data_IF_124521633166
#
_entry.id   IF_124521633166
#
_cell.length_a   1.000
_cell.length_b   1.000
_cell.length_c   1.000
_cell.angle_alpha   90.00
_cell.angle_beta   90.00
_cell.angle_gamma   90.00
#
_symmetry.space_group_name_H-M   'P 1'
#
loop_
_entity.id
_entity.type
_entity.pdbx_description
1 polymer ?
#
# COMPACT_ATOMS: atom_id res chain seq x y z
N UNK A 1 -95.55 -23.29 -7.22
CA UNK A 1 -95.26 -24.10 -8.12
C UNK A 1 -95.69 -25.18 -9.15
N UNK A 2 -95.60 -25.60 -10.06
CA UNK A 2 -96.68 -26.49 -10.66
C UNK A 2 -96.28 -27.51 -10.98
N UNK A 3 -96.75 -28.46 -10.78
CA UNK A 3 -95.72 -29.96 -11.19
C UNK A 3 -95.18 -30.42 -12.36
N UNK A 4 -95.88 -30.06 -13.39
CA UNK A 4 -95.26 -29.34 -14.81
C UNK A 4 -94.22 -28.94 -15.24
N UNK A 5 -94.03 -27.84 -13.98
CA UNK A 5 -92.76 -26.98 -13.79
C UNK A 5 -91.26 -27.81 -13.71
N UNK A 6 -91.84 -28.76 -12.55
CA UNK A 6 -90.82 -29.52 -12.06
C UNK A 6 -90.68 -30.87 -12.84
N UNK A 7 -91.29 -30.91 -13.77
CA UNK A 7 -91.08 -32.33 -14.78
C UNK A 7 -90.28 -31.74 -15.92
N UNK A 8 -90.87 -30.69 -16.43
CA UNK A 8 -90.01 -30.20 -17.46
C UNK A 8 -88.12 -29.82 -17.10
N UNK A 9 -88.32 -29.48 -15.77
CA UNK A 9 -86.44 -28.77 -15.21
C UNK A 9 -86.11 -30.48 -14.93
N UNK A 10 -86.91 -31.47 -14.60
CA UNK A 10 -86.09 -32.87 -14.60
C UNK A 10 -85.94 -33.31 -15.94
N UNK A 11 -86.52 -33.34 -16.95
CA UNK A 11 -86.18 -33.62 -18.40
C UNK A 11 -84.88 -32.79 -18.65
N UNK A 12 -85.35 -31.65 -18.52
CA UNK A 12 -84.10 -30.75 -19.10
C UNK A 12 -82.59 -30.60 -18.26
N UNK A 13 -82.98 -31.22 -17.26
CA UNK A 13 -81.09 -31.90 -16.64
C UNK A 13 -81.13 -33.18 -16.41
N UNK A 14 -82.02 -34.03 -17.40
CA UNK A 14 -81.48 -35.45 -17.66
C UNK A 14 -80.76 -35.32 -18.98
N UNK A 15 -80.97 -34.62 -20.34
CA UNK A 15 -80.47 -34.19 -21.56
C UNK A 15 -79.19 -33.39 -21.64
N UNK A 16 -78.59 -32.72 -20.34
CA UNK A 16 -77.85 -31.47 -20.14
C UNK A 16 -76.68 -33.07 -20.68
N UNK A 17 -75.62 -32.25 -21.62
CA UNK A 17 -74.46 -33.17 -21.62
C UNK A 17 -73.85 -32.80 -20.65
N UNK A 18 -73.19 -33.92 -19.62
CA UNK A 18 -72.25 -33.76 -19.14
C UNK A 18 -71.36 -33.32 -19.90
N UNK A 19 -70.54 -31.68 -19.41
CA UNK A 19 -69.52 -30.88 -19.97
C UNK A 19 -68.00 -31.56 -19.13
N UNK A 20 -67.36 -32.29 -19.89
CA UNK A 20 -65.92 -32.53 -19.17
C UNK A 20 -65.33 -31.55 -19.17
N UNK A 21 -65.33 -30.07 -18.41
CA UNK A 21 -64.71 -28.83 -18.00
C UNK A 21 -63.52 -29.78 -17.55
N UNK A 22 -63.51 -30.75 -16.26
CA UNK A 22 -62.93 -30.90 -15.30
C UNK A 22 -61.78 -31.71 -15.80
N UNK A 23 -61.79 -32.95 -16.92
CA UNK A 23 -60.85 -33.54 -17.27
C UNK A 23 -60.11 -32.39 -18.36
N UNK A 24 -60.83 -31.36 -18.77
CA UNK A 24 -59.72 -31.18 -19.96
C UNK A 24 -59.21 -29.50 -19.45
N UNK A 25 -59.69 -28.83 -18.19
CA UNK A 25 -58.77 -28.48 -17.06
C UNK A 25 -57.65 -28.92 -16.48
N UNK A 26 -57.54 -30.09 -15.99
CA UNK A 26 -56.37 -30.79 -15.55
C UNK A 26 -55.16 -30.79 -16.50
N UNK A 27 -55.85 -31.20 -18.08
CA UNK A 27 -54.89 -31.66 -18.76
C UNK A 27 -54.22 -30.31 -19.52
N UNK A 28 -54.99 -29.20 -19.58
CA UNK A 28 -54.31 -28.00 -19.89
C UNK A 28 -53.29 -27.55 -18.58
N UNK A 29 -53.39 -27.51 -17.38
CA UNK A 29 -52.70 -27.62 -16.32
C UNK A 29 -51.45 -28.02 -16.19
N UNK A 30 -51.61 -29.46 -16.48
CA UNK A 30 -50.02 -30.28 -16.84
C UNK A 30 -49.16 -29.83 -17.48
N UNK A 31 -49.64 -29.29 -19.19
CA UNK A 31 -49.01 -29.40 -20.09
C UNK A 31 -48.28 -28.09 -19.90
N UNK A 32 -48.91 -26.98 -19.09
CA UNK A 32 -48.59 -25.73 -18.49
C UNK A 32 -47.22 -25.64 -17.84
N UNK A 33 -47.72 -26.10 -16.94
CA UNK A 33 -46.79 -27.07 -15.87
C UNK A 33 -45.38 -27.46 -16.05
N UNK A 34 -45.22 -28.71 -17.12
CA UNK A 34 -44.00 -29.38 -18.07
C UNK A 34 -43.44 -28.41 -18.67
N UNK A 35 -43.83 -27.46 -19.25
CA UNK A 35 -43.12 -26.05 -20.54
C UNK A 35 -42.74 -24.97 -19.13
N UNK A 36 -43.72 -24.74 -18.01
CA UNK A 36 -42.68 -23.76 -16.80
C UNK A 36 -41.57 -25.13 -16.27
N UNK A 37 -41.50 -25.73 -16.18
CA UNK A 37 -40.26 -26.66 -15.59
C UNK A 37 -39.26 -26.69 -16.31
N UNK A 38 -39.35 -26.84 -17.93
CA UNK A 38 -38.42 -27.08 -18.63
C UNK A 38 -37.83 -25.79 -19.21
N UNK A 39 -38.55 -24.51 -18.91
CA UNK A 39 -37.87 -23.33 -18.89
C UNK A 39 -37.24 -22.49 -18.20
N UNK A 40 -37.56 -23.06 -16.77
CA UNK A 40 -36.44 -22.80 -15.76
C UNK A 40 -35.52 -23.54 -15.67
N UNK A 41 -35.43 -25.13 -15.64
CA UNK A 41 -34.43 -25.71 -16.25
C UNK A 41 -33.10 -25.12 -17.14
N UNK A 42 -33.75 -24.72 -18.15
CA UNK A 42 -33.18 -23.86 -19.45
C UNK A 42 -32.47 -23.07 -19.22
N UNK A 43 -33.03 -22.06 -17.91
CA UNK A 43 -32.35 -21.10 -17.42
C UNK A 43 -31.05 -21.61 -16.51
N UNK A 44 -31.65 -22.32 -15.91
CA UNK A 44 -30.84 -22.79 -14.50
C UNK A 44 -29.72 -23.42 -15.07
N UNK A 45 -29.49 -24.31 -16.17
CA UNK A 45 -28.34 -24.80 -17.29
C UNK A 45 -27.73 -23.22 -17.60
N UNK A 46 -28.46 -22.76 -18.48
CA UNK A 46 -27.54 -21.50 -19.52
C UNK A 46 -26.69 -20.68 -18.12
N UNK A 47 -27.27 -20.18 -16.71
CA UNK A 47 -26.81 -19.65 -15.50
C UNK A 47 -25.95 -20.77 -15.48
N UNK A 48 -25.62 -22.24 -14.94
CA UNK A 48 -24.67 -23.01 -14.97
C UNK A 48 -23.63 -23.38 -15.95
N UNK A 49 -23.90 -22.85 -16.89
CA UNK A 49 -22.96 -23.29 -18.26
C UNK A 49 -22.16 -22.22 -18.03
N UNK A 50 -22.89 -20.67 -17.87
CA UNK A 50 -21.95 -19.40 -17.55
C UNK A 50 -20.95 -19.33 -16.51
N UNK A 51 -21.49 -20.23 -15.36
CA UNK A 51 -20.70 -20.20 -13.78
C UNK A 51 -19.64 -21.48 -14.40
N UNK A 52 -19.29 -22.15 -14.83
CA UNK A 52 -18.44 -22.95 -15.53
C UNK A 52 -17.82 -23.01 -16.39
N UNK A 53 -18.32 -22.34 -17.73
CA UNK A 53 -17.66 -22.16 -18.86
C UNK A 53 -16.63 -20.74 -18.71
N UNK A 54 -17.36 -20.03 -18.12
CA UNK A 54 -16.63 -18.42 -18.44
C UNK A 54 -15.20 -18.50 -17.22
N UNK A 55 -15.44 -18.94 -16.19
CA UNK A 55 -13.49 -19.30 -15.39
C UNK A 55 -12.64 -20.02 -16.11
N UNK A 56 -13.09 -21.25 -17.12
CA UNK A 56 -12.56 -21.99 -17.70
C UNK A 56 -11.84 -20.80 -19.19
N UNK A 57 -12.58 -20.38 -19.49
CA UNK A 57 -12.94 -19.60 -20.65
C UNK A 57 -11.63 -18.42 -20.66
N UNK A 58 -12.07 -17.29 -19.09
CA UNK A 58 -11.12 -16.78 -18.75
C UNK A 58 -9.68 -17.11 -17.95
N UNK A 59 -9.21 -18.29 -17.64
CA UNK A 59 -8.16 -19.07 -17.22
C UNK A 59 -7.31 -19.06 -18.55
N UNK A 60 -7.99 -19.79 -19.78
CA UNK A 60 -7.35 -20.01 -20.58
C UNK A 60 -6.83 -18.57 -21.62
N UNK A 61 -7.71 -17.28 -21.54
CA UNK A 61 -7.40 -16.18 -22.11
C UNK A 61 -6.39 -15.09 -21.19
N UNK A 62 -6.21 -15.71 -19.90
CA UNK A 62 -5.12 -15.42 -19.19
C UNK A 62 -3.92 -15.70 -19.57
N UNK A 63 -3.72 -17.23 -20.21
CA UNK A 63 -2.39 -17.42 -20.39
C UNK A 63 -1.87 -16.54 -21.37
N UNK A 64 -2.56 -16.32 -22.39
CA UNK A 64 -2.04 -15.21 -23.59
C UNK A 64 -0.85 -14.20 -22.54
N UNK A 65 0.32 -14.47 -22.47
CA UNK A 65 1.28 -13.45 -22.39
C UNK A 65 1.61 -12.43 -23.24
N UNK A 66 0.62 -12.04 -23.97
CA UNK A 66 1.02 -11.50 -25.21
C UNK A 66 0.42 -9.73 -24.62
N UNK A 67 1.07 -8.97 -23.56
CA UNK A 67 0.45 -7.86 -23.21
C UNK A 67 0.86 -7.64 -21.67
N UNK A 68 0.97 -8.67 -20.80
CA UNK A 68 1.61 -8.28 -19.73
C UNK A 68 2.73 -8.30 -20.12
N UNK A 69 3.99 -7.00 -20.02
CA UNK A 69 5.16 -6.96 -20.23
C UNK A 69 6.07 -7.79 -19.16
N UNK A 70 6.02 -8.95 -19.06
CA UNK A 70 6.88 -9.86 -17.87
C UNK A 70 8.48 -8.54 -17.71
N UNK A 71 8.43 -8.39 -16.73
CA UNK A 71 9.38 -7.30 -16.05
C UNK A 71 10.91 -7.43 -16.94
N UNK A 72 10.87 -6.36 -17.89
CA UNK A 72 11.30 -5.93 -19.02
C UNK A 72 13.03 -6.82 -18.96
N UNK A 73 12.53 -7.43 -20.45
CA UNK A 73 14.36 -8.30 -20.15
C UNK A 73 15.20 -6.94 -21.21
N UNK A 74 14.61 -5.68 -21.31
CA UNK A 74 15.33 -4.48 -21.73
C UNK A 74 15.16 -3.72 -20.92
N UNK A 75 15.80 -3.31 -19.67
CA UNK A 75 16.16 -1.64 -19.27
C UNK A 75 16.97 -1.72 -17.95
N UNK A 76 18.07 -0.94 -17.89
CA UNK A 76 18.86 -1.06 -16.28
C UNK A 76 17.76 -0.09 -15.46
N UNK A 77 18.02 -0.79 -14.35
CA UNK A 77 17.15 -0.31 -13.24
C UNK A 77 17.16 1.24 -13.04
N UNK A 78 15.90 2.04 -13.09
CA UNK A 78 16.02 3.71 -13.54
C UNK A 78 14.58 4.40 -12.17
N UNK A 79 14.55 5.09 -12.11
CA UNK A 79 13.26 6.10 -11.16
C UNK A 79 12.28 6.86 -12.67
N UNK A 80 11.42 6.31 -12.35
CA UNK A 80 10.13 6.98 -12.95
C UNK A 80 10.02 8.35 -12.83
N UNK A 81 9.75 9.04 -13.90
CA UNK A 81 9.61 10.69 -13.91
C UNK A 81 8.56 11.32 -13.18
N UNK A 82 7.49 10.81 -13.02
CA UNK A 82 6.01 10.36 -12.55
C UNK A 82 5.31 9.05 -11.68
N UNK A 83 4.19 8.96 -11.33
CA UNK A 83 3.63 7.90 -11.13
C UNK A 83 2.40 8.13 -11.16
N UNK A 84 1.78 7.13 -10.84
CA UNK A 84 -0.35 7.22 -10.34
C UNK A 84 -0.68 6.32 -9.13
N UNK A 85 -1.47 6.79 -8.99
CA UNK A 85 -2.29 5.91 -8.11
C UNK A 85 -2.84 4.69 -8.43
N UNK A 86 -2.76 3.38 -7.65
CA UNK A 86 -3.26 2.23 -7.99
C UNK A 86 -4.55 1.85 -7.93
N UNK A 87 -5.31 1.34 -8.93
CA UNK A 87 -6.80 0.82 -8.99
C UNK A 87 -7.01 -0.07 -7.56
N UNK A 88 -8.20 -0.48 -7.10
CA UNK A 88 -8.54 -1.44 -6.02
C UNK A 88 -8.27 -2.69 -6.69
N UNK A 89 -8.13 -2.70 -7.95
CA UNK A 89 -7.81 -4.27 -8.92
C UNK A 89 -6.81 -4.90 -9.52
N UNK A 90 -6.02 -4.02 -9.10
CA UNK A 90 -4.36 -3.51 -8.86
C UNK A 90 -4.16 -5.14 -8.13
N UNK A 91 -3.07 -5.79 -9.70
CA UNK A 91 -3.03 -7.28 -9.02
C UNK A 91 -1.55 -7.02 -7.79
N UNK A 92 -1.77 -7.91 -6.48
CA UNK A 92 -0.98 -7.72 -5.67
C UNK A 92 0.53 -8.65 -5.83
N UNK A 93 1.69 -7.80 -5.12
CA UNK A 93 2.82 -8.56 -5.69
C UNK A 93 2.79 -10.23 -5.66
N UNK A 94 2.17 -11.26 -4.37
CA UNK A 94 1.88 -12.59 -4.57
C UNK A 94 1.08 -12.70 -5.33
N UNK A 95 0.23 -12.10 -6.27
CA UNK A 95 -0.83 -12.76 -7.30
C UNK A 95 0.01 -12.10 -8.95
N UNK A 96 1.43 -11.44 -8.95
CA UNK A 96 1.55 -10.85 -9.97
C UNK A 96 2.78 -10.27 -9.39
N UNK A 97 4.26 -11.12 -9.07
CA UNK A 97 5.28 -10.45 -8.91
C UNK A 97 5.97 -8.99 -10.04
N UNK A 98 6.22 -7.95 -9.23
CA UNK A 98 6.63 -7.34 -9.78
C UNK A 98 7.95 -6.80 -10.08
N UNK A 99 8.76 -7.91 -9.74
CA UNK A 99 10.35 -8.15 -9.92
C UNK A 99 10.71 -6.68 -9.07
N UNK A 100 11.93 -6.48 -9.32
CA UNK A 100 12.54 -5.29 -8.53
C UNK A 100 11.95 -3.93 -8.67
N UNK A 101 11.29 -3.39 -7.33
CA UNK A 101 10.89 -2.29 -7.87
C UNK A 101 12.17 -1.15 -7.45
N UNK A 102 11.61 -0.07 -7.99
CA UNK A 102 12.37 1.18 -8.26
C UNK A 102 12.04 2.04 -6.76
N UNK A 103 11.26 2.21 -6.77
CA UNK A 103 10.45 2.73 -5.71
C UNK A 103 9.23 1.88 -4.95
N UNK A 104 8.89 2.47 -3.16
CA UNK A 104 7.56 2.14 -2.89
C UNK A 104 6.85 3.31 -2.33
N UNK A 105 5.67 3.26 -2.61
CA UNK A 105 4.67 4.23 -2.20
C UNK A 105 3.35 4.11 -1.50
N UNK A 106 3.28 4.10 -0.04
CA UNK A 106 1.92 4.71 0.50
C UNK A 106 0.98 5.28 -0.04
N UNK A 107 -0.05 5.14 -0.64
CA UNK A 107 -0.95 5.99 -1.30
C UNK A 107 -2.39 5.33 -0.63
N UNK A 108 -3.84 6.17 -1.06
CA UNK A 108 -4.89 5.77 -1.16
C UNK A 108 -4.78 5.24 -2.34
N UNK A 109 -5.56 4.24 -2.66
CA UNK A 109 -6.45 4.06 -3.92
C UNK A 109 -7.23 4.61 -4.83
N UNK A 110 -6.95 4.55 -5.96
CA UNK A 110 -7.94 5.60 -7.05
C UNK A 110 -9.38 5.12 -7.06
N UNK A 111 -10.05 5.45 -6.27
CA UNK A 111 -12.09 5.12 -6.21
C UNK A 111 -12.31 6.52 -6.31
N UNK A 112 -13.79 6.58 -7.46
CA UNK A 112 -14.16 7.96 -7.48
C UNK A 112 -14.52 7.82 -5.50
N UNK A 113 -14.97 9.53 -5.97
CA UNK A 113 -15.29 9.93 -4.46
C UNK A 113 -16.63 9.73 -3.49
N UNK A 114 -17.28 8.60 -4.51
CA UNK A 114 -18.43 8.06 -3.74
C UNK A 114 -18.46 6.85 -2.53
N UNK A 115 -16.88 6.39 -3.35
CA UNK A 115 -16.60 4.73 -2.10
C UNK A 115 -15.49 5.05 -1.29
N UNK A 116 -16.18 4.77 0.00
CA UNK A 116 -15.29 4.53 0.77
C UNK A 116 -14.51 2.94 0.70
N UNK A 117 -13.39 2.87 0.29
CA UNK A 117 -12.66 1.61 0.47
C UNK A 117 -11.87 1.96 1.91
N UNK A 118 -11.52 0.57 2.16
CA UNK A 118 -10.39 0.17 3.35
C UNK A 118 -9.04 0.73 3.01
N UNK A 119 -8.54 1.41 4.26
CA UNK A 119 -7.50 2.27 4.21
C UNK A 119 -6.41 1.93 3.61
N UNK A 120 -5.37 2.94 2.89
CA UNK A 120 -3.83 3.18 2.48
C UNK A 120 -3.23 1.49 2.00
N UNK A 121 -2.90 1.98 0.67
CA UNK A 121 -1.95 0.52 0.14
C UNK A 121 -0.68 0.92 -0.16
N UNK A 122 0.24 -0.20 -0.16
CA UNK A 122 1.46 0.09 -0.56
C UNK A 122 1.61 -0.68 -1.73
N UNK A 123 1.90 0.63 -2.90
CA UNK A 123 2.32 0.42 -4.43
C UNK A 123 3.53 -0.13 -4.60
N UNK A 124 4.33 -0.98 -4.89
CA UNK A 124 5.61 -1.16 -5.75
C UNK A 124 5.70 -0.52 -7.06
N UNK A 125 6.42 0.28 -7.86
CA UNK A 125 6.68 0.17 -8.96
C UNK A 125 7.81 0.10 -9.20
N UNK A 126 7.56 -0.61 -10.89
CA UNK A 126 9.05 -1.51 -10.93
C UNK A 126 10.33 -1.00 -11.61
N UNK A 127 11.67 -1.55 -11.35
CA UNK A 127 12.69 -0.85 -11.93
C UNK A 127 13.16 -0.95 -13.13
N UNK A 128 12.78 -1.82 -14.06
CA UNK A 128 13.09 -2.13 -15.27
C UNK A 128 11.31 -1.47 -16.39
N UNK A 129 10.82 -0.74 -15.93
CA UNK A 129 9.45 -0.95 -16.63
C UNK A 129 7.96 0.19 -15.42
N UNK A 130 7.35 0.63 -16.04
CA UNK A 130 5.88 1.32 -15.61
C UNK A 130 5.00 0.22 -15.20
N UNK A 131 5.50 -1.07 -14.41
CA UNK A 131 5.00 -2.05 -13.47
C UNK A 131 4.05 -1.75 -12.11
N UNK A 132 3.00 -1.52 -11.68
CA UNK A 132 2.34 -1.42 -10.82
C UNK A 132 1.90 -2.77 -10.09
N UNK A 133 2.27 -2.88 -8.64
CA UNK A 133 1.89 -4.02 -7.53
C UNK A 133 1.41 -3.74 -6.34
N UNK A 134 0.46 -4.40 -6.01
CA UNK A 134 0.28 -3.90 -4.48
C UNK A 134 0.84 -4.66 -3.34
N UNK A 135 1.08 -3.93 -2.35
CA UNK A 135 1.46 -5.21 -1.70
C UNK A 135 0.32 -5.46 -0.07
N UNK A 136 0.10 -6.58 0.02
CA UNK A 136 -0.99 -6.91 1.29
C UNK A 136 -0.61 -6.93 2.40
N UNK A 137 -1.05 -6.04 2.90
CA UNK A 137 -0.19 -5.75 4.82
C UNK A 137 -1.70 -5.35 5.36
N UNK A 138 -1.35 -5.54 7.21
CA UNK A 138 -2.30 -5.94 7.78
C UNK A 138 -1.73 -4.43 8.73
N UNK A 139 -2.19 -3.18 9.06
CA UNK A 139 -2.03 -2.30 9.14
C UNK A 139 -1.38 -0.89 8.62
N UNK A 140 -0.60 -0.02 9.11
CA UNK A 140 -0.06 0.78 8.76
C UNK A 140 1.04 1.42 8.63
N UNK A 141 1.97 1.32 7.45
CA UNK A 141 3.31 1.51 7.43
C UNK A 141 4.10 2.81 6.97
N UNK A 142 4.98 3.02 7.40
CA UNK A 142 5.80 4.15 7.27
C UNK A 142 6.72 4.02 6.49
N UNK A 143 6.50 4.18 5.15
CA UNK A 143 7.80 3.65 3.84
C UNK A 143 9.47 4.64 4.07
N UNK A 144 10.66 4.05 4.18
CA UNK A 144 11.36 4.44 4.71
C UNK A 144 11.52 4.87 6.51
N UNK A 145 10.60 4.02 7.18
CA UNK A 145 10.39 4.17 8.61
C UNK A 145 10.24 3.32 9.54
N UNK A 146 8.57 2.56 8.90
CA UNK A 146 8.60 0.88 9.41
C UNK A 146 8.61 -0.27 8.64
N UNK A 147 8.83 0.46 7.44
CA UNK A 147 9.23 -0.62 6.54
C UNK A 147 9.99 0.17 5.64
N UNK A 148 10.57 -0.57 4.70
CA UNK A 148 11.96 -0.35 4.05
C UNK A 148 12.54 -1.25 2.52
N UNK A 149 12.57 -0.64 1.72
CA UNK A 149 13.02 -1.48 0.44
C UNK A 149 14.60 -1.64 0.80
N UNK A 150 14.64 -2.79 -0.23
CA UNK A 150 16.05 -3.17 0.24
C UNK A 150 17.03 -2.25 -1.05
N UNK A 151 18.36 -2.51 -0.94
CA UNK A 151 19.60 -1.44 -2.11
C UNK A 151 18.81 -1.77 -3.23
N UNK A 152 18.90 -3.22 -4.05
CA UNK A 152 18.67 -3.60 -5.32
C UNK A 152 17.07 -3.17 -5.62
N UNK A 153 16.12 -3.05 -4.52
CA UNK A 153 14.74 -2.88 -4.68
C UNK A 153 13.97 -4.91 -4.62
N UNK A 154 14.94 -5.53 -4.82
CA UNK A 154 14.22 -7.30 -4.36
C UNK A 154 13.19 -7.52 -3.15
N UNK A 155 13.62 -7.00 -2.46
CA UNK A 155 12.76 -7.43 -1.28
C UNK A 155 12.41 -6.10 -0.32
N UNK A 156 11.32 -6.39 0.31
CA UNK A 156 10.44 -5.67 1.44
C UNK A 156 10.51 -5.76 2.92
N UNK A 157 10.91 -4.86 3.82
CA UNK A 157 11.12 -5.43 5.30
C UNK A 157 10.19 -4.76 6.08
N UNK A 158 9.61 -5.31 6.92
CA UNK A 158 7.92 -4.40 7.55
C UNK A 158 8.13 -5.70 9.09
N UNK A 159 8.32 -4.65 9.82
CA UNK A 159 8.22 -5.11 10.92
C UNK A 159 8.99 -6.50 11.13
N UNK A 160 8.36 -7.45 11.59
CA UNK A 160 8.89 -9.11 11.28
C UNK A 160 8.95 -9.66 10.04
N UNK A 161 8.38 -9.16 9.40
CA UNK A 161 7.85 -9.64 7.74
C UNK A 161 8.94 -9.30 6.52
N UNK A 162 9.17 -10.13 5.70
CA UNK A 162 10.03 -9.65 4.61
C UNK A 162 9.24 -10.09 3.15
N UNK A 163 9.09 -9.36 2.39
CA UNK A 163 8.21 -9.99 1.51
C UNK A 163 9.24 -9.35 0.40
N UNK A 164 9.40 -10.64 -0.54
CA UNK A 164 9.98 -10.58 -1.80
C UNK A 164 9.42 -10.37 -2.83
N UNK A 165 9.87 -9.21 -3.57
CA UNK A 165 9.20 -8.54 -4.77
C UNK A 165 9.29 -9.54 -6.25
N UNK A 166 10.45 -9.90 -5.83
CA UNK A 166 10.57 -10.88 -7.52
C UNK A 166 9.71 -12.07 -7.58
N UNK A 167 9.78 -13.27 -6.14
CA UNK A 167 8.84 -14.50 -6.47
C UNK A 167 7.19 -13.90 -5.76
N UNK A 168 6.90 -13.15 -5.31
CA UNK A 168 5.57 -12.90 -4.38
C UNK A 168 5.83 -13.35 -3.46
N UNK A 169 6.66 -14.18 -2.75
CA UNK A 169 6.68 -14.88 -1.64
C UNK A 169 6.93 -13.82 0.05
N UNK A 170 6.23 -13.91 0.78
CA UNK A 170 6.11 -13.67 1.74
C UNK A 170 6.33 -14.19 3.10
N UNK A 171 7.73 -13.75 4.34
CA UNK A 171 8.21 -14.95 4.96
C UNK A 171 8.09 -13.70 6.35
N UNK A 172 7.97 -14.73 7.76
CA UNK A 172 8.65 -13.78 8.88
C UNK A 172 10.01 -13.58 8.45
N UNK A 173 10.87 -12.28 9.22
CA UNK A 173 12.29 -12.19 9.31
C UNK A 173 12.66 -13.56 10.10
N UNK A 174 13.87 -14.16 9.91
CA UNK A 174 14.58 -15.00 11.02
C UNK A 174 14.72 -15.04 12.32
N UNK A 175 14.55 -15.66 13.47
CA UNK A 175 14.42 -15.22 14.88
C UNK A 175 13.51 -14.28 14.81
N UNK A 176 12.45 -14.35 14.49
CA UNK A 176 10.68 -14.17 14.65
C UNK A 176 10.20 -15.53 15.26
N UNK A 177 9.57 -15.34 16.47
CA UNK A 177 8.94 -15.86 17.32
C UNK A 177 7.26 -15.55 18.06
N UNK A 178 6.66 -16.13 19.07
CA UNK A 178 5.80 -15.61 19.74
C UNK A 178 6.47 -14.13 21.03
N UNK A 179 7.29 -14.69 20.77
CA UNK A 179 8.06 -13.61 21.96
C UNK A 179 9.01 -12.90 21.51
N UNK A 180 9.10 -12.60 20.52
CA UNK A 180 10.07 -11.97 19.75
C UNK A 180 9.28 -10.69 18.15
N UNK A 181 10.03 -9.80 18.26
CA UNK A 181 9.38 -8.79 17.24
C UNK A 181 10.61 -8.23 16.52
N UNK A 182 10.76 -7.38 15.17
CA UNK A 182 11.63 -7.14 14.57
C UNK A 182 11.19 -5.72 14.10
N UNK A 183 11.97 -4.75 13.88
CA UNK A 183 11.13 -3.23 12.86
C UNK A 183 12.78 -3.45 12.62
N UNK A 184 12.11 -3.18 10.97
CA UNK A 184 13.59 -2.59 10.19
C UNK A 184 14.59 -0.96 10.41
N UNK A 185 15.67 -0.93 10.73
CA UNK A 185 15.87 0.52 10.79
C UNK A 185 16.88 1.35 9.44
N UNK A 186 17.77 -0.01 9.03
CA UNK A 186 18.55 0.37 7.82
C UNK A 186 18.80 -0.96 6.91
N UNK A 187 18.97 -0.91 5.31
CA UNK A 187 19.52 -1.89 4.74
C UNK A 187 21.53 -1.63 4.89
N UNK A 188 21.87 -2.85 4.91
CA UNK A 188 22.95 -2.69 4.14
C UNK A 188 22.90 -2.64 2.97
N UNK A 189 24.08 -2.05 1.92
CA UNK A 189 24.58 -1.94 0.59
C UNK A 189 24.33 -3.20 0.07
N UNK A 190 25.16 -4.24 0.54
CA UNK A 190 24.39 -5.73 0.04
C UNK A 190 23.46 -6.31 -0.10
N UNK A 191 22.46 -5.84 0.88
CA UNK A 191 21.15 -5.84 1.37
C UNK A 191 21.07 -7.68 1.80
N UNK A 192 22.11 -8.15 2.33
CA UNK A 192 21.93 -8.95 3.02
C UNK A 192 21.98 -9.47 4.85
N UNK A 193 22.22 -7.68 5.33
CA UNK A 193 21.94 -7.47 6.83
C UNK A 193 21.01 -6.43 6.94
N UNK A 194 20.35 -6.08 7.87
CA UNK A 194 19.38 -5.39 8.36
C UNK A 194 20.00 -5.01 9.94
N UNK A 195 19.91 -3.81 9.83
CA UNK A 195 19.75 -3.03 11.38
C UNK A 195 18.55 -2.89 11.91
N UNK A 196 18.18 -3.62 12.50
CA UNK A 196 17.12 -4.13 13.52
C UNK A 196 17.03 -3.37 15.05
N UNK A 197 15.69 -3.12 15.35
CA UNK A 197 14.94 -3.16 16.76
C UNK A 197 14.44 -4.06 17.10
N UNK A 198 15.11 -5.19 17.83
CA UNK A 198 14.61 -6.16 18.10
C UNK A 198 13.64 -6.18 19.83
N UNK A 199 12.78 -6.54 19.94
CA UNK A 199 11.60 -6.54 20.70
C UNK A 199 11.28 -7.71 21.68
N UNK A 200 11.77 -8.31 22.74
CA UNK A 200 11.48 -8.79 23.19
C UNK A 200 10.28 -9.02 24.50
N UNK A 201 9.26 -9.78 24.37
CA UNK A 201 8.48 -9.53 25.92
C UNK A 201 7.19 -11.11 25.83
N UNK A 202 6.28 -10.75 26.39
CA UNK A 202 5.33 -11.74 26.29
C UNK A 202 4.10 -11.69 26.03
N UNK A 203 3.80 -12.03 25.24
CA UNK A 203 2.21 -11.71 24.71
C UNK A 203 1.34 -11.91 24.91
N UNK A 204 0.51 -10.89 25.17
CA UNK A 204 -1.21 -11.41 25.87
C UNK A 204 -2.39 -10.50 25.42
N UNK A 205 -3.10 -11.39 24.37
CA UNK A 205 -4.26 -11.31 23.58
C UNK A 205 -3.61 -10.69 22.74
N UNK A 206 -3.01 -11.16 22.18
CA UNK A 206 -2.45 -10.82 20.89
C UNK A 206 -1.69 -9.90 20.40
N UNK A 207 -1.52 -8.99 21.76
CA UNK A 207 -0.35 -7.71 21.89
C UNK A 207 1.16 -8.21 22.77
N UNK A 208 2.27 -7.60 21.97
CA UNK A 208 3.39 -8.28 22.91
C UNK A 208 3.46 -7.42 23.93
N UNK A 209 3.28 -7.16 24.74
CA UNK A 209 4.04 -6.85 26.16
C UNK A 209 5.57 -6.68 25.98
N UNK A 210 6.16 -5.52 26.00
CA UNK A 210 7.44 -5.46 25.37
C UNK A 210 8.52 -5.43 26.91
N UNK A 211 9.38 -6.33 26.98
CA UNK A 211 10.45 -6.45 28.33
C UNK A 211 11.43 -5.86 28.13
N UNK A 212 11.92 -6.04 26.91
CA UNK A 212 13.14 -5.43 26.31
C UNK A 212 12.98 -4.90 24.69
N UNK A 213 14.28 -3.93 24.53
CA UNK A 213 14.45 -3.93 23.31
C UNK A 213 15.68 -3.51 23.03
N UNK A 214 16.17 -3.65 22.29
CA UNK A 214 18.12 -3.84 21.73
C UNK A 214 18.18 -3.49 20.16
N UNK A 215 19.12 -2.50 19.67
CA UNK A 215 19.10 -2.18 18.06
C UNK A 215 20.16 -3.58 17.87
N UNK A 216 20.38 -4.16 16.61
CA UNK A 216 20.90 -4.79 16.45
C UNK A 216 21.01 -5.33 14.96
N UNK A 217 21.92 -5.93 14.65
CA UNK A 217 22.47 -6.49 13.08
C UNK A 217 21.17 -8.25 12.76
N UNK A 218 20.60 -8.16 11.92
CA UNK A 218 20.03 -9.55 11.56
C UNK A 218 21.14 -9.72 10.39
N UNK A 219 21.50 -10.98 10.16
CA UNK A 219 21.62 -11.46 8.72
C UNK A 219 20.81 -11.88 8.39
N UNK A 220 20.32 -11.99 7.45
CA UNK A 220 19.13 -12.45 6.85
C UNK A 220 18.99 -14.22 6.21
N UNK A 221 20.13 -14.33 6.06
CA UNK A 221 20.78 -15.67 5.08
C UNK A 221 20.80 -16.89 6.04
N UNK A 222 21.30 -16.36 7.60
CA UNK A 222 21.79 -17.34 8.81
C UNK A 222 20.60 -16.91 9.50
N UNK A 223 19.94 -16.23 9.75
CA UNK A 223 19.11 -15.32 11.14
C UNK A 223 19.96 -14.84 12.14
N UNK A 224 20.91 -15.02 12.23
CA UNK A 224 22.62 -14.86 13.36
C UNK A 224 21.75 -12.79 13.76
N UNK A 225 21.55 -12.98 14.83
CA UNK A 225 21.10 -11.73 15.03
C UNK A 225 22.21 -11.15 16.22
N UNK A 226 23.24 -9.72 15.86
CA UNK A 226 24.67 -9.56 17.37
C UNK A 226 23.80 -8.03 16.93
N UNK A 227 23.33 -8.16 18.77
CA UNK A 227 23.10 -7.19 19.33
C UNK A 227 24.46 -6.09 19.61
N UNK A 228 23.58 -4.76 19.34
CA UNK A 228 24.49 -3.76 19.48
C UNK A 228 24.28 -2.41 20.47
N UNK A 229 22.94 -2.19 20.99
CA UNK A 229 22.61 -1.15 21.92
C UNK A 229 21.75 -1.70 22.43
N UNK A 230 21.68 -1.65 23.77
CA UNK A 230 19.91 -1.76 24.54
C UNK A 230 19.29 -0.57 24.45
N UNK A 231 17.78 -0.55 24.49
CA UNK A 231 16.81 0.66 24.34
C UNK A 231 16.27 0.49 25.77
N UNK A 232 16.31 2.18 26.25
CA UNK A 232 15.48 1.97 27.70
C UNK A 232 13.57 2.00 27.15
N UNK A 233 13.15 0.96 27.11
CA UNK A 233 11.77 0.79 27.32
C UNK A 233 10.64 1.60 27.69
N UNK A 234 10.12 2.40 27.32
CA UNK A 234 9.01 2.73 28.15
C UNK A 234 7.98 1.73 28.71
N UNK A 235 6.86 1.90 29.62
CA UNK A 235 6.26 0.89 30.10
C UNK A 235 5.32 1.18 28.63
N UNK A 236 5.37 1.88 27.63
CA UNK A 236 4.33 1.67 26.87
C UNK A 236 5.06 1.37 25.18
N UNK A 237 6.43 0.57 25.65
CA UNK A 237 6.81 0.25 24.35
C UNK A 237 7.71 1.04 23.44
N UNK A 238 7.69 2.19 24.13
CA UNK A 238 8.23 3.59 23.27
C UNK A 238 9.42 3.75 23.62
N UNK A 239 10.40 3.87 22.54
CA UNK A 239 11.69 3.94 22.81
C UNK A 239 12.37 5.39 22.62
N UNK A 240 13.77 6.17 22.56
CA UNK A 240 13.81 7.49 21.82
C UNK A 240 14.75 7.46 20.83
N UNK A 241 13.52 7.34 19.55
CA UNK A 241 13.96 7.63 18.51
C UNK A 241 13.23 7.46 17.47
N UNK A 242 13.27 8.21 15.97
CA UNK A 242 12.68 8.19 15.02
C UNK A 242 12.64 7.15 14.07
N UNK A 243 11.61 6.15 13.74
CA UNK A 243 12.05 4.97 12.55
C UNK A 243 11.91 6.28 10.94
N UNK A 244 12.83 5.61 10.62
CA UNK A 244 13.56 6.03 9.35
C UNK A 244 14.75 7.17 9.77
N UNK A 245 15.01 7.33 10.93
CA UNK A 245 16.15 8.99 10.89
C UNK A 245 17.13 7.81 12.01
N UNK A 246 16.81 6.96 12.60
CA UNK A 246 17.63 6.01 13.73
C UNK A 246 18.85 5.33 12.85
N UNK A 247 19.30 4.82 11.79
CA UNK A 247 20.34 4.08 11.43
C UNK A 247 20.87 4.69 9.94
N UNK A 248 21.82 4.68 9.75
CA UNK A 248 22.03 4.19 8.09
C UNK A 248 23.71 4.27 8.42
N UNK A 249 23.58 3.08 6.94
CA UNK A 249 25.19 2.22 6.54
C UNK A 249 25.39 3.34 5.54
N UNK A 250 27.15 3.01 6.14
CA UNK A 250 28.05 3.66 5.17
C UNK A 250 28.07 3.08 3.83
N UNK A 251 27.88 3.24 2.47
CA UNK A 251 27.92 3.30 1.46
C UNK A 251 28.65 2.14 1.00
N UNK A 252 29.62 1.85 1.71
CA UNK A 252 31.19 0.30 1.75
C UNK A 252 30.38 -0.29 2.55
N UNK A 253 28.98 -0.12 3.44
CA UNK A 253 28.88 -1.10 4.25
C UNK A 253 29.65 -1.68 5.24
N UNK A 254 31.04 -0.48 5.99
CA UNK A 254 31.96 -0.89 6.57
C UNK A 254 31.46 0.19 8.60
N UNK A 255 30.74 0.87 8.24
CA UNK A 255 30.36 1.69 9.78
C UNK A 255 28.51 1.72 9.22
N UNK A 256 28.22 1.83 10.48
CA UNK A 256 26.92 2.16 10.95
C UNK A 256 26.80 3.32 12.04
N UNK A 257 25.89 4.56 11.11
CA UNK A 257 25.24 5.01 12.17
C UNK A 257 24.14 4.76 13.03
N UNK A 258 23.62 5.17 14.26
CA UNK A 258 23.01 4.88 15.13
C UNK A 258 22.50 6.17 16.25
N UNK A 259 21.40 6.69 15.98
CA UNK A 259 20.73 7.83 16.42
C UNK A 259 19.74 7.02 17.91
N UNK A 260 20.15 7.40 18.49
CA UNK A 260 19.06 7.19 20.06
C UNK A 260 18.94 8.76 20.80
N UNK A 261 17.81 8.91 20.60
CA UNK A 261 17.55 10.65 21.28
C UNK A 261 18.79 11.44 20.48
N UNK A 262 19.23 12.58 20.66
CA UNK A 262 20.02 13.05 20.61
C UNK A 262 21.26 12.41 20.17
N UNK A 263 22.13 11.39 20.98
CA UNK A 263 23.00 10.61 21.09
C UNK A 263 23.00 9.90 19.45
N UNK A 264 24.29 10.35 18.75
CA UNK A 264 24.84 9.71 17.32
C UNK A 264 26.20 9.11 17.59
N UNK A 265 25.79 7.49 17.18
CA UNK A 265 27.12 6.47 17.80
C UNK A 265 27.50 6.47 16.43
N UNK A 266 28.73 6.15 15.70
CA UNK A 266 29.18 5.68 14.78
C UNK A 266 29.67 4.41 14.93
N UNK A 267 29.24 2.87 14.53
CA UNK A 267 29.74 1.67 14.80
C UNK A 267 30.87 1.15 13.74
N UNK A 268 31.51 0.55 13.66
CA UNK A 268 32.13 -0.42 12.64
C UNK A 268 31.65 -1.49 12.64
N UNK A 269 31.63 -2.31 11.61
CA UNK A 269 31.11 -3.56 11.41
C UNK A 269 31.06 -4.99 12.70
N UNK A 270 32.15 -4.52 12.93
CA UNK A 270 32.43 -5.57 14.22
C UNK A 270 32.07 -5.36 15.52
N UNK A 271 30.94 -3.51 15.39
CA UNK A 271 30.25 -3.26 16.54
C UNK A 271 31.39 -2.58 17.40
N UNK A 272 32.39 -2.08 17.03
CA UNK A 272 33.48 -0.89 17.99
C UNK A 272 33.02 0.10 17.35
N UNK A 273 32.64 1.25 18.38
CA UNK A 273 32.41 2.64 18.22
C UNK A 273 33.97 3.33 17.92
N UNK A 274 33.76 4.09 16.43
CA UNK A 274 34.47 5.04 15.62
C UNK A 274 34.03 6.18 16.20
N UNK A 275 32.98 6.71 16.72
CA UNK A 275 32.57 8.04 16.61
C UNK A 275 31.44 8.16 17.62
N UNK A 276 31.01 9.23 18.51
CA UNK A 276 30.12 9.15 19.36
C UNK A 276 30.16 10.82 19.68
N UNK A 277 29.07 11.22 19.48
CA UNK A 277 28.28 13.36 19.34
C UNK A 277 27.24 13.24 19.83
N UNK A 278 26.55 14.24 20.54
CA UNK A 278 25.39 14.87 20.53
C UNK A 278 25.13 15.58 19.45
N UNK A 279 23.89 15.88 19.11
CA UNK A 279 23.01 16.62 18.39
C UNK A 279 22.65 17.51 18.95
N UNK A 280 21.70 18.79 18.25
CA UNK A 280 20.78 19.47 19.06
C UNK A 280 19.37 18.92 19.30
N UNK A 281 18.74 18.50 19.88
CA UNK A 281 17.55 18.28 20.12
C UNK A 281 16.43 18.04 19.19
N UNK A 282 16.71 19.34 18.16
CA UNK A 282 16.50 19.64 17.15
C UNK A 282 16.65 19.34 15.66
N UNK A 283 17.48 18.45 15.59
CA UNK A 283 18.35 17.22 14.85
C UNK A 283 18.52 15.87 14.70
N UNK A 284 18.53 15.12 13.33
CA UNK A 284 18.54 13.78 13.78
C UNK A 284 19.22 14.06 12.30
N UNK A 285 19.77 12.55 12.12
CA UNK A 285 19.92 11.76 10.80
C UNK A 285 19.11 12.00 9.55
N UNK A 286 19.71 12.40 8.32
CA UNK A 286 18.75 12.43 7.59
C UNK A 286 18.01 11.43 6.91
N UNK A 287 17.95 10.37 7.24
CA UNK A 287 17.38 9.07 6.93
C UNK A 287 18.39 8.08 6.82
N UNK A 288 17.61 7.09 5.87
CA UNK A 288 18.75 5.77 5.42
C UNK A 288 20.04 6.31 4.57
N UNK A 289 19.97 7.08 3.90
CA UNK A 289 20.76 7.85 2.66
C UNK A 289 21.96 9.10 3.61
N UNK A 290 21.88 8.91 5.07
CA UNK A 290 22.15 9.81 5.76
C UNK A 290 24.21 9.41 5.74
N UNK A 291 24.80 8.37 5.34
CA UNK A 291 26.11 8.87 4.65
C UNK A 291 26.58 9.53 3.29
N UNK A 292 27.12 10.55 2.72
CA UNK A 292 27.45 10.93 1.99
C UNK A 292 27.70 9.61 1.32
N UNK A 293 28.17 9.77 -0.40
CA UNK A 293 28.42 8.47 -1.19
C UNK A 293 29.43 8.02 -1.12
N UNK A 294 30.61 8.80 -0.63
CA UNK A 294 31.87 8.65 -0.26
C UNK A 294 32.36 8.31 1.01
N UNK A 295 31.16 7.86 1.63
CA UNK A 295 31.48 7.49 3.08
C UNK A 295 32.26 8.55 3.83
N UNK A 296 32.60 9.77 3.28
CA UNK A 296 33.56 10.28 4.53
C UNK A 296 32.53 11.63 5.42
N UNK A 297 31.07 11.94 5.02
CA UNK A 297 30.41 12.26 5.68
C UNK A 297 29.12 11.69 6.00
N UNK A 298 28.14 12.24 6.95
CA UNK A 298 26.74 12.20 8.06
C UNK A 298 25.99 13.39 7.68
N UNK A 299 24.99 13.22 6.77
CA UNK A 299 24.13 14.14 6.80
C UNK A 299 22.92 14.20 7.90
N UNK A 300 22.95 14.94 8.30
CA UNK A 300 21.67 15.75 9.22
C UNK A 300 20.80 16.22 9.46
N UNK A 301 19.48 16.20 9.58
CA UNK A 301 17.97 17.59 9.03
C UNK A 301 17.83 18.04 10.55
N UNK A 302 18.05 19.42 10.84
CA UNK A 302 17.53 19.84 11.38
C UNK A 302 16.58 21.00 11.22
N UNK A 303 15.36 21.05 12.12
CA UNK A 303 14.11 21.57 12.42
C UNK A 303 14.11 22.86 13.08
N UNK A 304 14.33 24.09 12.03
CA UNK A 304 14.19 25.42 13.12
C UNK A 304 12.53 25.67 13.09
N UNK A 305 11.97 26.53 14.14
CA UNK A 305 11.03 27.15 14.05
C UNK A 305 11.02 28.38 13.44
N UNK A 306 10.02 28.70 12.48
CA UNK A 306 9.91 30.17 11.97
C UNK A 306 9.59 31.24 12.40
N UNK A 307 10.24 32.34 12.24
CA UNK A 307 9.89 33.40 12.82
C UNK A 307 8.92 33.83 14.04
N UNK A 308 10.25 34.74 15.06
CA UNK A 308 9.88 35.16 16.23
C UNK A 308 8.70 35.96 15.84
N UNK A 309 7.79 36.56 15.14
CA UNK A 309 6.99 37.21 14.70
C UNK A 309 5.54 37.05 14.65
N UNK A 310 5.82 35.54 14.38
CA UNK A 310 4.41 34.96 14.14
C UNK A 310 3.79 35.00 12.54
N UNK A 311 3.08 34.04 12.05
CA UNK A 311 2.78 33.71 11.01
C UNK A 311 2.33 34.46 10.28
N UNK A 312 2.62 34.77 8.99
CA UNK A 312 0.73 35.23 7.97
C UNK A 312 -0.13 33.83 7.73
N UNK A 313 -1.33 33.77 8.58
CA UNK A 313 -2.61 33.24 8.88
C UNK A 313 -2.24 31.94 7.43
N UNK A 314 -2.44 30.45 7.93
CA UNK A 314 -2.70 29.92 6.85
C UNK A 314 -1.31 28.76 6.25
N UNK A 315 0.10 28.83 6.67
CA UNK A 315 0.93 28.54 6.55
C UNK A 315 1.58 27.17 7.64
N UNK A 316 2.38 26.14 7.57
CA UNK A 316 2.84 25.33 8.89
C UNK A 316 4.11 25.80 8.96
N UNK A 317 4.14 26.15 9.76
CA UNK A 317 5.71 26.77 10.04
C UNK A 317 6.94 26.27 10.60
N UNK A 318 7.64 25.26 9.77
CA UNK A 318 9.13 24.67 9.39
C UNK A 318 10.01 25.73 8.54
N UNK A 319 11.40 25.19 9.08
CA UNK A 319 11.89 25.45 8.10
C UNK A 319 13.43 24.13 8.44
N UNK A 320 13.62 23.20 7.44
CA UNK A 320 15.11 22.06 7.69
C UNK A 320 15.65 22.53 6.82
N UNK A 321 16.66 22.69 7.38
CA UNK A 321 17.71 22.23 6.67
C UNK A 321 18.71 20.71 6.70
N UNK A 322 19.64 20.88 5.61
CA UNK A 322 20.05 19.72 5.54
C UNK A 322 22.08 20.04 6.12
N UNK A 323 22.58 19.31 7.06
CA UNK A 323 23.78 19.43 7.32
C UNK A 323 25.13 18.29 7.01
N UNK A 324 26.05 18.57 7.09
CA UNK A 324 27.05 16.93 6.85
C UNK A 324 27.97 17.45 8.47
N UNK A 325 27.98 16.51 8.86
CA UNK A 325 28.84 16.36 9.80
C UNK A 325 30.03 15.49 9.70
N UNK A 326 31.29 15.71 10.31
CA UNK A 326 31.88 14.78 10.47
C UNK A 326 31.94 13.06 11.11
N UNK A 327 31.60 11.98 10.69
CA UNK A 327 31.17 10.96 11.63
C UNK A 327 32.06 10.28 12.65
N UNK A 328 33.05 10.66 12.98
CA UNK A 328 33.91 10.45 13.77
C UNK A 328 33.71 11.26 14.93
N UNK A 329 33.46 12.98 14.72
CA UNK A 329 33.63 13.73 15.62
C UNK A 329 32.34 14.66 15.51
N UNK A 330 31.73 14.53 14.85
CA UNK A 330 30.22 15.55 14.92
C UNK A 330 30.35 16.74 14.55
N UNK A 331 31.14 17.70 14.48
CA UNK A 331 32.04 18.88 13.82
C UNK A 331 30.94 18.96 12.57
N UNK A 332 30.21 19.85 11.95
CA UNK A 332 29.88 20.66 10.96
C UNK A 332 31.40 20.90 9.89
N UNK A 333 30.62 20.20 8.53
CA UNK A 333 31.72 20.52 7.45
C UNK A 333 32.10 21.94 6.80
N UNK A 334 32.56 22.84 6.66
CA UNK A 334 33.08 23.92 6.03
C UNK A 334 31.89 23.95 4.70
N UNK A 335 30.95 24.70 4.27
CA UNK A 335 30.27 25.05 3.06
C UNK A 335 29.37 23.65 3.21
N UNK A 336 28.80 23.00 3.62
CA UNK A 336 28.20 21.76 3.88
C UNK A 336 26.43 21.94 3.77
N UNK A 337 25.94 23.44 3.34
CA UNK A 337 24.54 23.86 3.59
C UNK A 337 23.97 23.77 2.47
N UNK A 338 22.85 22.52 2.39
CA UNK A 338 22.03 22.03 1.45
C UNK A 338 21.17 23.41 1.88
N UNK A 339 20.02 24.01 0.39
CA UNK A 339 18.97 24.76 0.27
C UNK A 339 18.12 24.40 1.71
N UNK A 340 17.24 25.24 2.43
CA UNK A 340 16.42 24.88 2.87
C UNK A 340 15.37 24.72 2.58
N UNK A 341 14.79 23.89 3.38
CA UNK A 341 13.30 23.54 3.16
C UNK A 341 12.08 23.96 3.79
N UNK A 342 11.30 24.89 3.18
CA UNK A 342 10.05 25.54 4.07
C UNK A 342 8.67 24.95 4.13
N UNK A 343 7.78 24.83 4.93
CA UNK A 343 6.07 24.27 4.57
C UNK A 343 6.36 23.13 5.11
N UNK A 344 7.56 21.95 5.57
CA UNK A 344 7.01 20.79 5.17
C UNK A 344 7.07 20.12 6.88
N UNK A 345 6.02 19.28 6.92
CA UNK A 345 5.84 18.36 8.14
C UNK A 345 7.36 17.65 8.75
N UNK A 346 7.99 17.27 7.38
CA UNK A 346 9.32 16.62 7.43
C UNK A 346 10.32 16.57 6.26
N UNK A 347 11.16 16.45 6.80
CA UNK A 347 12.14 15.97 5.78
C UNK A 347 13.30 14.98 5.51
N UNK A 348 13.24 14.10 4.79
CA UNK A 348 13.94 12.59 4.78
C UNK A 348 14.94 12.46 3.90
N UNK A 349 16.40 12.61 3.84
CA UNK A 349 17.05 11.85 2.77
C UNK A 349 16.91 10.13 2.23
N UNK A 350 16.64 10.37 0.99
CA UNK A 350 16.76 9.15 0.62
C UNK A 350 17.86 8.01 0.22
N UNK A 351 18.47 9.12 -0.12
CA UNK A 351 19.62 8.70 -0.94
C UNK A 351 20.33 10.03 -1.88
N UNK A 352 21.28 9.73 -2.78
CA UNK A 352 22.12 10.43 -3.33
C UNK A 352 22.38 10.44 -4.64
N UNK A 353 21.98 11.25 -5.51
CA UNK A 353 22.38 11.05 -6.81
C UNK A 353 23.93 10.60 -7.17
N UNK A 354 23.98 10.09 -8.41
CA UNK A 354 25.83 10.36 -9.03
C UNK A 354 25.99 11.40 -8.74
N UNK A 355 25.04 12.59 -9.65
CA UNK A 355 26.07 14.27 -9.33
C UNK A 355 26.51 14.58 -7.83
N UNK A 356 26.39 13.80 -6.82
CA UNK A 356 26.28 14.79 -5.14
C UNK A 356 24.82 15.21 -4.74
N UNK A 357 24.07 15.29 -5.72
CA UNK A 357 22.74 15.80 -5.43
C UNK A 357 22.28 14.78 -4.32
N UNK A 358 21.74 15.56 -3.33
CA UNK A 358 20.83 15.04 -1.85
C UNK A 358 19.66 15.06 -2.21
N UNK A 359 18.73 13.44 -2.08
CA UNK A 359 17.57 12.91 -2.79
C UNK A 359 16.71 12.92 -1.49
N UNK A 360 15.76 14.31 -1.81
CA UNK A 360 14.99 14.20 -0.46
C UNK A 360 13.67 13.96 -0.82
N UNK A 361 12.35 13.33 0.09
CA UNK A 361 11.17 13.28 0.45
C UNK A 361 10.78 14.41 1.29
N UNK A 362 10.14 15.45 0.89
CA UNK A 362 9.24 16.39 2.06
C UNK A 362 7.92 16.43 1.77
N UNK A 363 7.76 16.27 2.93
CA UNK A 363 6.48 16.17 3.20
C UNK A 363 5.39 17.31 3.90
N UNK A 364 4.15 17.04 3.15
CA UNK A 364 3.56 18.82 2.99
C UNK A 364 2.45 17.98 4.23
N UNK A 365 2.10 19.15 5.09
CA UNK A 365 0.84 18.99 6.02
C UNK A 365 -0.83 19.05 5.67
N UNK A 366 -1.47 18.36 6.13
CA UNK A 366 -2.72 18.25 4.90
C UNK A 366 -3.55 19.74 5.71
N UNK A 367 -4.35 20.48 5.34
CA UNK A 367 -4.95 22.15 5.39
C UNK A 367 -5.46 21.89 7.18
N UNK A 368 -6.08 20.96 7.46
CA UNK A 368 -6.67 20.53 8.55
C UNK A 368 -5.80 20.69 9.73
N UNK A 369 -4.21 20.37 9.79
CA UNK A 369 -3.26 20.55 10.39
C UNK A 369 -2.73 21.53 10.94
N UNK A 370 -2.84 22.32 9.43
CA UNK A 370 -2.02 23.80 9.26
C UNK A 370 -2.49 24.72 10.73
N UNK A 371 -3.88 24.48 11.16
CA UNK A 371 -4.52 25.48 12.22
C UNK A 371 -4.39 24.62 13.44
N UNK A 372 -4.18 23.60 13.75
CA UNK A 372 -4.14 23.19 15.08
C UNK A 372 -3.42 22.01 15.37
N UNK A 373 -1.87 22.39 14.62
CA UNK A 373 -0.95 21.35 15.24
C UNK A 373 0.01 22.40 16.12
N UNK A 374 0.21 22.31 17.16
CA UNK A 374 1.37 22.91 18.39
C UNK A 374 2.68 21.87 18.38
N UNK A 375 3.64 22.10 18.08
CA UNK A 375 4.74 21.20 18.11
C UNK A 375 4.71 20.99 19.71
N UNK A 376 4.73 22.35 20.45
CA UNK A 376 4.79 22.37 22.12
C UNK A 376 3.58 21.35 22.82
N UNK A 377 2.56 20.99 22.45
CA UNK A 377 1.12 20.67 22.84
C UNK A 377 1.37 18.91 21.83
N UNK A 378 2.33 18.55 21.41
CA UNK A 378 2.22 17.25 20.88
C UNK A 378 2.21 16.33 22.29
N UNK A 379 1.29 15.77 22.60
CA UNK A 379 1.27 14.78 23.82
C UNK A 379 2.16 13.38 23.59
N UNK A 380 3.63 13.54 24.64
CA UNK A 380 4.42 12.50 24.05
C UNK A 380 3.94 11.43 24.28
N UNK A 381 2.68 10.59 24.76
CA UNK A 381 2.25 9.49 24.94
C UNK A 381 1.46 9.40 23.57
N UNK A 382 1.07 10.22 22.45
CA UNK A 382 0.43 10.22 21.29
C UNK A 382 1.38 10.23 20.63
N UNK A 383 2.36 11.06 20.33
CA UNK A 383 3.30 11.64 19.36
C UNK A 383 4.68 11.54 20.38
N UNK A 384 5.44 10.22 20.69
CA UNK A 384 6.03 10.21 21.40
C UNK A 384 7.09 10.85 21.21
N UNK A 385 7.75 11.18 19.47
CA UNK A 385 8.43 11.35 18.57
C UNK A 385 8.06 13.34 18.21
N UNK A 386 7.55 13.89 18.61
CA UNK A 386 6.89 15.05 18.02
C UNK A 386 7.21 15.18 16.66
N UNK A 387 6.81 14.27 15.87
CA UNK A 387 6.98 14.01 14.54
C UNK A 387 5.82 13.96 13.53
N UNK A 388 5.14 15.17 12.76
CA UNK A 388 4.44 15.13 11.98
C UNK A 388 4.32 14.31 11.08
N UNK A 389 4.85 13.29 10.58
CA UNK A 389 4.96 12.36 9.55
C UNK A 389 3.58 11.20 10.12
N UNK A 390 2.52 11.80 10.76
CA UNK A 390 1.66 10.64 11.17
C UNK A 390 0.41 10.72 9.51
N UNK A 391 0.54 9.82 9.07
CA UNK A 391 -0.44 9.69 7.93
C UNK A 391 -1.55 10.83 8.06
N UNK A 392 -2.40 11.06 9.06
CA UNK A 392 -3.51 11.61 8.55
C UNK A 392 -3.29 13.35 8.91
N UNK A 393 -2.00 13.62 9.14
CA UNK A 393 -1.33 14.93 9.32
C UNK A 393 -0.56 15.64 7.80
N UNK A 394 -0.89 14.20 6.75
CA UNK A 394 -0.05 14.21 5.32
C UNK A 394 -0.88 14.57 4.17
N UNK A 395 -0.50 15.53 3.35
CA UNK A 395 -1.41 15.95 2.31
C UNK A 395 -0.59 15.43 1.02
N UNK A 396 0.52 15.42 0.93
CA UNK A 396 1.29 15.72 -0.30
C UNK A 396 2.60 15.40 -0.10
N UNK A 397 3.77 14.35 -0.46
CA UNK A 397 5.14 14.29 -0.72
C UNK A 397 5.27 15.15 -1.95
N UNK A 398 6.70 15.67 -1.95
CA UNK A 398 7.47 15.64 -2.96
C UNK A 398 8.87 15.22 -2.98
N UNK A 399 9.36 14.61 -3.69
CA UNK A 399 10.92 14.15 -4.22
C UNK A 399 11.53 14.83 -4.59
N UNK A 400 12.68 15.62 -4.32
CA UNK A 400 13.77 16.72 -4.71
C UNK A 400 14.56 16.41 -4.51
N UNK A 401 15.80 16.89 -5.47
CA UNK A 401 17.30 16.81 -5.59
C UNK A 401 17.85 17.88 -5.02
N UNK A 402 18.43 18.17 -4.14
CA UNK A 402 19.11 19.24 -3.78
C UNK A 402 20.30 19.42 -4.08
N UNK A 403 21.12 20.60 -4.63
CA UNK A 403 22.53 20.80 -4.64
C UNK A 403 23.25 21.85 -3.48
N UNK A 404 24.36 21.78 -3.33
CA UNK A 404 25.27 22.40 -2.83
C UNK A 404 25.09 24.21 -3.05
N UNK A 405 24.66 24.23 -4.41
CA UNK A 405 24.98 25.48 -4.62
C UNK A 405 23.53 26.50 -4.21
N UNK A 406 22.32 25.53 -3.64
CA UNK A 406 21.08 26.60 -3.34
C UNK A 406 20.18 25.98 -3.97
N UNK A 407 20.34 25.29 -5.47
CA UNK A 407 19.16 24.84 -6.51
C UNK A 407 18.66 23.54 -5.89
N UNK A 408 17.35 23.43 -5.85
CA UNK A 408 16.61 22.21 -6.08
C UNK A 408 15.87 21.99 -7.45
N UNK A 409 15.29 20.69 -7.85
CA UNK A 409 14.73 20.23 -8.84
C UNK A 409 13.78 19.20 -8.31
N UNK A 410 12.30 18.91 -8.89
CA UNK A 410 11.88 18.05 -8.81
C UNK A 410 12.46 16.42 -9.66
N UNK A 411 12.05 15.36 -8.66
CA UNK A 411 12.57 14.18 -9.61
C UNK A 411 11.92 12.93 -9.72
N UNK A 412 10.46 13.11 -9.09
CA UNK A 412 9.73 12.75 -9.36
C UNK A 412 8.20 13.16 -9.05
N UNK A 413 7.40 13.63 -10.23
CA UNK A 413 5.78 13.86 -9.98
C UNK A 413 5.13 12.33 -9.03
N UNK A 414 4.49 13.00 -7.71
CA UNK A 414 3.57 12.39 -7.12
C UNK A 414 2.04 12.74 -7.22
N UNK A 415 1.01 11.94 -7.30
CA UNK A 415 -0.32 11.98 -6.80
C UNK A 415 -0.44 12.55 -5.86
N UNK A 416 -1.58 13.30 -5.80
CA UNK A 416 -2.32 13.83 -4.43
C UNK A 416 -2.90 12.41 -3.85
N UNK A 417 -2.32 12.15 -1.93
CA UNK A 417 -2.89 11.17 -1.76
C UNK A 417 -1.93 9.83 -1.41
N UNK A 418 -0.43 10.22 -1.43
CA UNK A 418 0.78 9.83 -1.25
C UNK A 418 1.36 10.27 -0.17
N UNK A 419 0.97 9.43 1.14
CA UNK A 419 1.73 9.81 2.48
C UNK A 419 3.41 9.48 2.70
N UNK A 420 3.96 8.44 2.26
CA UNK A 420 5.04 7.78 2.67
C UNK A 420 6.00 7.19 1.56
N UNK A 421 7.12 7.26 0.93
CA UNK A 421 7.76 6.60 -0.40
C UNK A 421 9.20 6.15 0.22
N UNK A 422 9.63 5.13 -0.29
CA UNK A 422 11.08 4.91 -0.10
C UNK A 422 11.35 4.04 -1.45
N UNK A 423 13.04 3.97 -1.80
CA UNK A 423 13.62 4.12 -2.92
C UNK A 423 14.40 2.44 -3.20
N UNK A 424 14.70 1.88 -4.30
CA UNK A 424 16.07 1.11 -4.30
C UNK A 424 17.11 2.36 -4.44
N UNK A 425 18.33 1.78 -3.70
CA UNK A 425 19.31 2.88 -3.58
C UNK A 425 20.32 2.33 -4.78
N UNK A 426 19.99 1.35 -5.33
CA UNK A 426 20.90 0.93 -6.46
C UNK A 426 19.95 1.69 -8.14
N UNK A 427 18.64 2.42 -7.75
CA UNK A 427 18.26 3.42 -8.75
C UNK A 427 18.68 4.51 -8.59
N UNK A 428 18.64 5.42 -7.31
CA UNK A 428 19.22 6.54 -6.84
C UNK A 428 20.15 6.68 -7.46
N UNK A 429 21.30 5.56 -7.16
CA UNK A 429 22.76 5.59 -6.85
C UNK A 429 23.56 5.35 -8.75
N UNK A 430 22.56 5.16 -9.30
CA UNK A 430 22.58 5.12 -10.92
C UNK A 430 22.25 6.64 -11.59
N UNK A 431 21.20 7.44 -10.71
CA UNK A 431 21.14 8.31 -11.56
C UNK A 431 20.09 8.46 -12.64
N UNK A 432 19.77 7.50 -13.50
CA UNK A 432 18.88 7.19 -14.55
C UNK A 432 17.78 7.36 -14.31
N UNK A 433 16.75 8.16 -14.86
CA UNK A 433 14.92 8.78 -15.22
C UNK A 433 14.75 8.05 -17.00
N UNK A 434 13.64 7.92 -16.25
CA UNK A 434 12.49 7.17 -17.10
C UNK A 434 11.39 7.93 -17.41
N UNK A 435 10.90 8.08 -18.52
CA UNK A 435 9.11 8.36 -18.38
C UNK A 435 7.86 7.44 -17.65
N UNK A 436 7.21 8.23 -16.54
CA UNK A 436 6.50 7.04 -15.76
C UNK A 436 5.47 7.13 -16.90
N UNK A 437 4.36 6.30 -16.50
CA UNK A 437 2.68 5.74 -17.10
C UNK A 437 1.77 5.09 -15.78
N UNK A 438 0.63 5.69 -16.34
CA UNK A 438 -0.64 5.64 -15.37
C UNK A 438 -0.40 4.04 -15.23
N UNK A 439 -1.16 4.11 -14.15
CA UNK A 439 -0.95 2.63 -13.77
C UNK A 439 -2.30 1.89 -14.34
N UNK A 440 -2.36 0.77 -15.32
CA UNK A 440 -3.11 0.29 -16.22
C UNK A 440 -4.36 -0.12 -15.13
N UNK A 441 -5.59 0.28 -16.15
CA UNK A 441 -7.13 0.21 -15.65
C UNK A 441 -7.53 -0.76 -15.89
N UNK A 442 -7.04 -1.91 -16.69
CA UNK A 442 -7.90 -2.77 -16.56
C UNK A 442 -7.46 -4.16 -15.39
N UNK A 443 -8.77 -4.51 -14.95
CA UNK A 443 -9.12 -5.64 -13.39
C UNK A 443 -7.89 -6.41 -14.04
N UNK A 444 -6.69 -6.85 -13.27
CA UNK A 444 -6.01 -8.13 -13.29
C UNK A 444 -6.28 -8.95 -12.22
N UNK A 445 -7.38 -8.33 -11.04
CA UNK A 445 -7.53 -9.34 -10.40
C UNK A 445 -9.01 -9.71 -10.55
N UNK A 446 -9.20 -11.08 -10.83
CA UNK A 446 -9.73 -12.38 -11.97
C UNK A 446 -11.40 -12.25 -11.02
N UNK A 447 -11.24 -12.09 -9.74
CA UNK A 447 -12.34 -11.99 -9.18
C UNK A 447 -13.45 -10.81 -9.64
N UNK A 448 -12.90 -9.43 -10.12
CA UNK A 448 -13.76 -8.36 -10.26
C UNK A 448 -14.49 -8.52 -11.86
N UNK A 449 -13.43 -9.35 -12.39
CA UNK A 449 -14.32 -10.03 -13.85
C UNK A 449 -15.15 -10.96 -14.05
N UNK A 450 -15.09 -11.92 -13.27
CA UNK A 450 -16.23 -13.05 -12.10
C UNK A 450 -17.98 -12.02 -11.52
N UNK A 451 -17.46 -10.91 -10.70
CA UNK A 451 -18.51 -10.36 -10.24
C UNK A 451 -19.27 -9.78 -11.16
N UNK A 452 -18.54 -8.86 -12.13
CA UNK A 452 -18.99 -7.81 -13.38
C UNK A 452 -19.54 -8.83 -14.09
N UNK A 453 -18.98 -10.15 -14.53
CA UNK A 453 -19.81 -11.16 -15.32
C UNK A 453 -21.00 -11.66 -15.07
N UNK A 454 -21.20 -12.38 -13.54
CA UNK A 454 -22.36 -12.20 -12.70
C UNK A 454 -23.64 -10.85 -12.95
N UNK A 455 -23.37 -9.86 -12.72
CA UNK A 455 -23.76 -8.84 -12.45
C UNK A 455 -24.39 -8.64 -14.05
N UNK A 456 -23.80 -8.82 -15.17
CA UNK A 456 -24.21 -8.98 -16.52
C UNK A 456 -24.84 -10.16 -16.36
N UNK A 457 -24.76 -11.41 -16.13
CA UNK A 457 -25.71 -12.53 -16.29
C UNK A 457 -26.79 -12.22 -15.32
N UNK A 458 -26.97 -11.58 -14.38
CA UNK A 458 -28.27 -11.33 -13.55
C UNK A 458 -28.97 -10.36 -14.36
N UNK A 459 -28.75 -9.15 -15.26
CA UNK A 459 -29.42 -8.50 -15.79
C UNK A 459 -30.10 -8.66 -16.96
N UNK A 460 -29.08 -10.19 -17.78
CA UNK A 460 -29.65 -10.47 -18.93
C UNK A 460 -30.69 -11.49 -18.06
N UNK A 461 -30.93 -12.33 -17.14
CA UNK A 461 -31.29 -13.26 -16.64
C UNK A 461 -33.05 -12.00 -16.19
N UNK A 462 -33.04 -11.28 -15.61
CA UNK A 462 -33.57 -10.16 -14.91
C UNK A 462 -34.58 -10.14 -16.60
N UNK A 463 -33.98 -9.14 -17.59
CA UNK A 463 -34.38 -8.74 -18.87
C UNK A 463 -35.58 -9.88 -19.37
N UNK A 464 -34.72 -11.13 -20.00
CA UNK A 464 -35.74 -12.30 -19.92
C UNK A 464 -36.99 -12.79 -19.04
N UNK A 465 -36.97 -12.70 -17.95
CA UNK A 465 -37.78 -12.81 -16.93
C UNK A 465 -38.57 -11.56 -17.40
N UNK A 466 -38.30 -10.69 -17.42
CA UNK A 466 -39.48 -9.49 -17.68
C UNK A 466 -40.16 -9.92 -19.01
N UNK A 467 -39.74 -9.91 -19.65
CA UNK A 467 -40.17 -9.95 -21.09
C UNK A 467 -41.09 -11.19 -21.22
N UNK A 468 -40.63 -11.85 -20.62
CA UNK A 468 -41.75 -13.26 -20.43
C UNK A 468 -42.81 -13.11 -19.56
N UNK A 469 -42.63 -12.22 -18.62
CA UNK A 469 -43.57 -11.97 -17.95
C UNK A 469 -44.77 -11.15 -18.69
N UNK A 470 -44.36 -9.82 -19.12
CA UNK A 470 -45.07 -8.86 -19.72
C UNK A 470 -45.51 -9.40 -21.08
N UNK A 471 -45.27 -10.96 -22.07
CA UNK A 471 -45.89 -11.44 -22.93
C UNK A 471 -47.47 -12.00 -22.33
N UNK A 472 -46.86 -12.68 -20.57
CA UNK A 472 -47.93 -13.41 -20.24
C UNK A 472 -49.01 -12.43 -19.57
N UNK A 473 -48.80 -11.38 -19.08
CA UNK A 473 -49.83 -10.12 -18.78
C UNK A 473 -50.67 -9.87 -20.58
N UNK A 474 -50.00 -9.30 -21.49
CA UNK A 474 -50.64 -9.17 -22.62
C UNK A 474 -51.50 -10.35 -23.28
N UNK A 475 -50.91 -11.61 -22.76
CA UNK A 475 -52.09 -12.87 -23.08
C UNK A 475 -53.60 -12.71 -22.19
N UNK A 476 -53.42 -12.34 -21.22
CA UNK A 476 -54.57 -12.51 -20.41
C UNK A 476 -55.27 -11.37 -20.72
N UNK A 477 -55.19 -10.16 -20.96
CA UNK A 477 -55.50 -9.01 -21.09
C UNK A 477 -56.50 -9.38 -22.15
N UNK A 478 -55.79 -9.67 -23.47
CA UNK A 478 -56.76 -10.50 -24.96
C UNK A 478 -57.54 -11.41 -24.45
N UNK A 479 -57.41 -12.44 -23.63
CA UNK A 479 -58.22 -13.28 -22.83
C UNK A 479 -59.70 -12.70 -22.25
N UNK A 480 -59.34 -11.58 -21.90
CA UNK A 480 -60.61 -10.88 -20.46
C UNK A 480 -61.87 -10.05 -21.04
N UNK A 481 -61.25 -9.32 -23.09
CA UNK A 481 -62.10 -9.24 -23.54
C UNK A 481 -63.48 -9.58 -24.48
N UNK A 482 -63.29 -10.49 -24.36
CA UNK A 482 -64.70 -11.53 -25.66
C UNK A 482 -65.41 -12.24 -24.21
#
# INVERSE_FOLDING_TARGET
>A
MTERLRQALAEAGNDAPAFDLYEQALAGGERIRRRRRARAAAAVAVLLLFAVALPGALARTGSGTDGFSTAGNGDSPSLPDQISTTWPWTATVGQAPAGPAALLVNQTLRVPSSISLPEETIAAVGATGNTYRTLDFDGRVRLGGDGMLSPDGTRFAEWSNLHDLVTGHSSELPGTDASTRFMPLAWSPDGDTLAVIRETGRRADGRLDVEAAAIGLLELSTGDYRRLLDLATTRDGNYPGVPGHMAAFSPDGSRLALQVADRVTVLGRDGVTVGDFVLDHASQLAGKGAFTPDGTAIAVVTRAACCADGPPSGRFQSRWHLRLLDPLSGTERPGSRLPEVTGVTALRLLGWWPSGEAVVAAYHPSAQLSSEWNPDRADPANDPWGFPNYYGSLRRVEVRALTDGGGSRELLGLPDGVYSIDFADDVLARGVVRPGADAPVRPVRTGWLVLAAGFVALLVAGAVSGRLLRRRFRRRRRSGRG
#
